data_IF_335122317809
#
_entry.id   IF_335122317809
#
_cell.length_a   1.000
_cell.length_b   1.000
_cell.length_c   1.000
_cell.angle_alpha   90.00
_cell.angle_beta   90.00
_cell.angle_gamma   90.00
#
_symmetry.space_group_name_H-M   'P 1'
#
loop_
_entity.id
_entity.type
_entity.pdbx_description
1 polymer ?
#
# COMPACT_ATOMS: atom_id res chain seq x y z
N UNK A 1 -21.85 22.16 -0.12
CA UNK A 1 -21.05 21.41 -1.26
C UNK A 1 -19.77 20.88 -0.81
N UNK A 2 -18.56 19.83 -0.29
CA UNK A 2 -17.69 20.04 0.38
C UNK A 2 -16.48 19.53 -0.84
N UNK A 3 -15.40 20.20 -1.17
CA UNK A 3 -14.68 20.17 -2.85
C UNK A 3 -14.32 18.09 -2.21
N UNK A 4 -14.19 17.63 -3.25
CA UNK A 4 -13.16 16.39 -3.74
C UNK A 4 -12.43 16.45 -3.01
N UNK A 5 -11.80 15.89 -1.83
CA UNK A 5 -10.36 15.97 -1.95
C UNK A 5 -9.94 14.83 -2.18
N UNK A 6 -8.74 15.11 -2.97
CA UNK A 6 -7.63 13.79 -4.36
C UNK A 6 -7.94 12.60 -3.01
N UNK A 7 -8.60 11.52 -3.67
CA UNK A 7 -8.59 9.84 -2.83
C UNK A 7 -7.07 9.73 -3.00
N UNK A 8 -6.61 9.85 -1.71
CA UNK A 8 -5.27 9.34 -1.06
C UNK A 8 -5.80 7.69 -1.73
N UNK A 9 -4.41 7.22 -1.96
CA UNK A 9 -4.24 5.85 -3.05
C UNK A 9 -4.67 5.11 -1.28
N UNK A 10 -5.77 4.36 -1.62
CA UNK A 10 -6.69 3.96 -0.54
C UNK A 10 -6.80 2.69 -0.91
N UNK A 11 -5.14 2.19 -0.13
CA UNK A 11 -4.68 0.67 -0.22
C UNK A 11 -5.96 -0.63 0.13
N UNK A 12 -6.70 -0.29 0.98
CA UNK A 12 -8.26 -1.18 1.23
C UNK A 12 -9.46 -0.29 0.49
N UNK A 13 -9.83 -0.96 -0.30
CA UNK A 13 -11.42 -0.10 -0.78
C UNK A 13 -12.37 -0.49 0.15
N UNK A 14 -13.38 0.30 0.20
CA UNK A 14 -14.32 0.49 1.33
C UNK A 14 -15.32 -1.02 0.92
N UNK A 15 -15.19 -1.29 -0.30
CA UNK A 15 -15.95 -2.74 -0.08
C UNK A 15 -15.25 -3.73 0.33
N UNK A 16 -13.57 -3.77 0.27
CA UNK A 16 -12.92 -5.04 0.80
C UNK A 16 -12.74 -5.07 2.17
N UNK A 17 -12.84 -3.43 2.89
CA UNK A 17 -13.23 -3.61 4.23
C UNK A 17 -14.25 -3.69 4.81
N UNK A 18 -15.53 -3.60 3.81
CA UNK A 18 -16.93 -4.46 4.39
C UNK A 18 -16.31 -5.88 3.95
N UNK A 19 -15.89 -6.48 3.02
CA UNK A 19 -15.82 -8.24 3.04
C UNK A 19 -14.75 -8.50 4.30
N UNK A 20 -13.98 -7.97 4.71
CA UNK A 20 -13.05 -8.31 5.73
C UNK A 20 -14.18 -7.97 7.13
N UNK A 21 -14.96 -7.51 7.25
CA UNK A 21 -15.63 -7.27 8.74
C UNK A 21 -16.42 -8.34 8.36
N UNK A 22 -17.63 -8.48 7.47
CA UNK A 22 -18.11 -9.66 7.19
C UNK A 22 -17.46 -11.13 7.25
N UNK A 23 -16.25 -11.06 7.39
CA UNK A 23 -15.25 -12.87 7.16
C UNK A 23 -15.64 -13.13 8.81
N UNK A 24 -15.74 -14.56 8.84
CA UNK A 24 -15.76 -15.01 10.21
C UNK A 24 -14.20 -15.25 10.57
N UNK A 25 -13.71 -14.10 11.17
CA UNK A 25 -11.87 -13.73 11.80
C UNK A 25 -12.36 -13.36 13.02
N UNK A 26 -11.47 -13.66 13.49
CA UNK A 26 -11.23 -12.69 15.11
C UNK A 26 -10.21 -11.37 14.47
N UNK A 27 -10.58 -10.71 15.91
CA UNK A 27 -9.75 -9.17 15.07
C UNK A 27 -8.46 -9.18 14.75
N UNK A 28 -7.69 -10.08 15.27
CA UNK A 28 -6.29 -9.95 14.77
C UNK A 28 -6.30 -10.41 13.42
N UNK A 29 -6.81 -11.35 12.97
CA UNK A 29 -6.77 -11.36 11.48
C UNK A 29 -7.63 -10.85 10.53
N UNK A 30 -8.41 -10.55 11.24
CA UNK A 30 -9.04 -9.23 10.21
C UNK A 30 -8.16 -7.99 9.88
N UNK A 31 -7.23 -7.40 11.16
CA UNK A 31 -6.26 -6.68 10.95
C UNK A 31 -5.28 -7.24 9.83
N UNK A 32 -4.65 -8.09 10.28
CA UNK A 32 -3.49 -9.10 9.80
C UNK A 32 -4.05 -8.91 7.76
N UNK A 33 -5.22 -9.23 7.71
CA UNK A 33 -5.87 -9.86 5.85
C UNK A 33 -6.14 -8.48 5.57
N UNK A 34 -6.57 -6.77 6.59
CA UNK A 34 -6.42 -6.06 5.70
C UNK A 34 -4.82 -5.36 5.35
N UNK A 35 -3.74 -5.67 6.78
CA UNK A 35 -2.07 -5.48 5.83
C UNK A 35 -2.12 -6.16 4.87
N UNK A 36 -2.08 -7.46 5.12
CA UNK A 36 -2.02 -8.52 3.29
C UNK A 36 -2.69 -7.72 2.37
N UNK A 37 -3.49 -7.70 2.17
CA UNK A 37 -4.76 -6.99 1.05
C UNK A 37 -3.34 -5.81 0.38
N UNK A 38 -3.66 -4.70 1.73
CA UNK A 38 -2.62 -3.62 1.39
C UNK A 38 -0.82 -3.55 0.68
N UNK A 39 -0.31 -4.66 1.54
CA UNK A 39 0.59 -5.03 1.20
C UNK A 39 0.85 -5.59 -0.69
N UNK A 40 0.02 -6.33 -0.35
CA UNK A 40 -0.16 -7.26 -2.24
C UNK A 40 -0.21 -5.69 -2.97
N UNK A 41 -0.85 -4.56 -2.85
CA UNK A 41 -1.03 -3.29 -3.87
C UNK A 41 0.37 -3.04 -4.01
N UNK A 42 1.44 -2.59 -2.52
CA UNK A 42 2.36 -2.05 -2.33
C UNK A 42 3.62 -2.83 -3.46
N UNK A 43 3.37 -4.45 -3.63
CA UNK A 43 3.98 -4.89 -3.85
C UNK A 43 3.98 -5.15 -5.64
N UNK A 44 2.45 -4.96 -6.12
CA UNK A 44 2.13 -4.83 -7.32
C UNK A 44 2.84 -3.06 -7.97
N UNK A 45 3.10 -2.33 -7.38
CA UNK A 45 3.25 -1.25 -7.33
C UNK A 45 4.87 -1.14 -7.94
N UNK A 46 6.35 -1.67 -6.81
CA UNK A 46 7.21 -2.37 -6.74
C UNK A 46 7.55 -3.05 -7.73
N UNK A 47 7.00 -3.97 -8.18
CA UNK A 47 7.28 -5.07 -9.47
C UNK A 47 7.16 -3.76 -10.84
N UNK A 48 6.22 -3.07 -10.96
CA UNK A 48 5.72 -2.04 -12.14
C UNK A 48 7.07 -1.09 -11.60
N UNK A 49 7.49 -0.26 -10.72
CA UNK A 49 8.73 0.72 -10.80
C UNK A 49 9.84 -0.12 -11.24
N UNK A 50 9.71 -1.31 -10.40
CA UNK A 50 11.34 -1.69 -10.58
C UNK A 50 11.65 -2.89 -11.83
N UNK A 51 10.48 -3.29 -12.90
CA UNK A 51 10.63 -4.21 -13.62
C UNK A 51 11.00 -5.81 -13.07
N UNK A 52 11.18 -5.71 -11.99
CA UNK A 52 11.38 -7.08 -11.49
C UNK A 52 9.96 -8.15 -11.20
N UNK A 53 9.87 -9.44 -11.31
CA UNK A 53 9.17 -10.18 -11.21
C UNK A 53 8.72 -10.43 -9.45
N UNK A 54 7.60 -10.67 -9.24
CA UNK A 54 7.21 -10.61 -8.05
C UNK A 54 8.40 -11.88 -7.21
N UNK A 55 8.01 -12.94 -7.95
CA UNK A 55 8.86 -14.11 -7.34
C UNK A 55 10.00 -13.65 -7.63
N UNK A 56 10.84 -12.46 -8.02
CA UNK A 56 12.46 -12.52 -7.70
C UNK A 56 12.29 -11.10 -7.30
N UNK A 57 11.46 -10.47 -6.40
CA UNK A 57 11.61 -9.56 -5.70
C UNK A 57 12.34 -9.79 -3.98
N UNK A 58 13.70 -9.41 -4.05
CA UNK A 58 14.65 -9.35 -2.38
C UNK A 58 13.75 -8.40 -1.63
N UNK A 59 13.67 -9.42 0.12
CA UNK A 59 14.03 -8.04 0.92
C UNK A 59 14.67 -6.76 0.80
N UNK A 60 15.84 -6.94 0.32
CA UNK A 60 16.51 -5.77 -0.18
C UNK A 60 16.56 -5.06 -0.92
N UNK A 61 15.60 -5.56 -2.04
CA UNK A 61 14.91 -4.97 -3.29
C UNK A 61 13.54 -3.94 -2.73
N UNK A 62 12.82 -4.72 -1.51
CA UNK A 62 11.57 -3.95 -1.34
C UNK A 62 12.12 -2.88 -0.38
N UNK A 63 12.82 -2.91 0.46
CA UNK A 63 13.58 -2.53 1.76
C UNK A 63 14.08 -0.96 0.81
N UNK A 64 15.22 -1.03 -0.23
CA UNK A 64 15.44 0.00 -1.05
C UNK A 64 14.23 0.72 -1.85
N UNK A 65 13.10 0.19 -2.43
CA UNK A 65 12.31 0.36 -2.63
C UNK A 65 11.73 1.77 -1.92
N UNK A 66 11.15 1.08 -0.56
CA UNK A 66 10.20 2.03 0.21
C UNK A 66 11.16 2.99 1.34
N UNK A 67 12.86 3.07 0.77
CA UNK A 67 13.90 4.32 1.51
C UNK A 67 13.60 5.20 0.29
N UNK A 68 14.09 4.82 -1.16
CA UNK A 68 13.63 5.71 -1.76
C UNK A 68 12.44 6.85 -2.09
N UNK A 69 11.17 5.92 -1.54
CA UNK A 69 9.61 6.36 -1.53
C UNK A 69 10.09 7.57 -0.56
N UNK A 70 9.87 7.26 0.62
CA UNK A 70 10.60 7.62 1.85
C UNK A 70 11.57 9.27 1.60
N UNK A 71 12.19 8.78 0.71
CA UNK A 71 13.09 10.14 0.42
C UNK A 71 12.24 10.91 -0.58
N UNK A 72 11.83 10.59 -1.30
CA UNK A 72 10.50 11.55 -2.36
C UNK A 72 9.78 12.28 -1.27
N UNK A 73 9.25 11.81 -0.11
CA UNK A 73 8.16 12.15 0.54
C UNK A 73 8.92 13.53 1.37
N UNK A 74 10.01 13.30 1.93
CA UNK A 74 10.87 14.20 2.61
C UNK A 74 11.04 15.44 1.80
N UNK A 75 11.24 15.41 0.57
CA UNK A 75 12.45 16.09 0.04
C UNK A 75 11.08 16.68 -0.81
N UNK A 76 9.52 16.12 -1.28
CA UNK A 76 9.07 16.62 -2.42
C UNK A 76 7.32 16.78 -1.86
N UNK A 77 7.65 16.19 -0.66
CA UNK A 77 6.44 15.89 0.23
C UNK A 77 5.44 14.79 -0.22
N UNK A 78 4.62 14.34 0.76
CA UNK A 78 3.94 13.49 0.86
C UNK A 78 2.95 13.07 -0.52
N UNK A 79 2.18 14.58 -1.34
CA UNK A 79 1.59 14.05 -2.38
C UNK A 79 2.45 13.20 -3.59
N UNK A 80 3.95 13.69 -3.25
CA UNK A 80 4.75 13.50 -4.72
C UNK A 80 5.11 11.73 -4.14
N UNK A 81 5.30 11.15 -2.80
CA UNK A 81 5.44 10.00 -2.73
C UNK A 81 4.45 9.06 -2.86
N UNK A 82 4.75 8.00 -3.53
CA UNK A 82 3.32 6.70 -3.72
C UNK A 82 2.81 6.67 -2.17
N UNK A 83 3.63 6.42 -0.97
CA UNK A 83 2.99 5.60 0.08
C UNK A 83 2.76 7.58 0.81
N UNK A 84 1.75 7.86 1.00
CA UNK A 84 0.79 8.93 1.30
C UNK A 84 1.06 8.69 2.76
N UNK A 85 1.55 7.78 3.97
CA UNK A 85 1.75 7.86 5.29
C UNK A 85 3.07 8.24 5.92
#
# INVERSE_FOLDING_TARGET
MNPTQPTQPQFLTPEESRAVDAALLSSHEKFLTRLTISSARVLQQIVKDTQIPLEELTAEQIISWFEKDSKVRREQGTDAAFLKW
#
